data_IF_850337700930
#
_entry.id   IF_850337700930
#
_cell.length_a   1.000
_cell.length_b   1.000
_cell.length_c   1.000
_cell.angle_alpha   90.00
_cell.angle_beta   90.00
_cell.angle_gamma   90.00
#
_symmetry.space_group_name_H-M   'P 1'
#
loop_
_entity.id
_entity.type
_entity.pdbx_description
1 polymer ?
#
# COMPACT_ATOMS: atom_id res chain seq x y z
N UNK A 1 0.42 -19.40 32.33
CA UNK A 1 1.32 -19.17 31.14
C UNK A 1 0.13 -18.49 30.54
N UNK A 2 -0.07 -17.27 29.87
CA UNK A 2 -0.95 -16.36 29.03
C UNK A 2 0.18 -16.29 28.15
N UNK A 3 -0.21 -17.14 27.23
CA UNK A 3 -0.22 -16.78 25.39
C UNK A 3 -0.39 -15.32 25.08
N UNK A 4 0.69 -14.10 24.78
CA UNK A 4 0.58 -12.66 24.20
C UNK A 4 -0.98 -13.43 22.79
N UNK A 5 -1.15 -12.26 22.97
CA UNK A 5 -2.35 -12.50 22.06
C UNK A 5 -2.34 -11.81 21.31
N UNK A 6 -2.30 -12.26 19.59
CA UNK A 6 -2.03 -11.57 18.71
C UNK A 6 -3.24 -10.05 18.49
N UNK A 7 -3.10 -9.04 18.79
CA UNK A 7 -4.31 -7.91 18.37
C UNK A 7 -4.19 -7.84 16.99
N UNK A 8 -5.49 -7.40 17.13
CA UNK A 8 -6.13 -7.51 15.44
C UNK A 8 -7.20 -5.90 15.75
N UNK A 9 -6.48 -5.19 15.25
CA UNK A 9 -7.02 -3.98 14.97
C UNK A 9 -7.54 -3.87 13.58
N UNK A 10 -9.76 -3.13 13.93
CA UNK A 10 -10.37 -2.90 12.80
C UNK A 10 -10.97 -1.47 13.05
N UNK A 11 -10.69 -0.65 11.49
CA UNK A 11 -10.66 0.43 11.55
C UNK A 11 -12.28 0.48 10.68
N UNK A 12 -13.18 -0.44 10.06
CA UNK A 12 -14.27 -0.12 9.13
C UNK A 12 -13.95 0.22 8.02
N UNK A 13 -15.25 0.52 7.16
CA UNK A 13 -14.75 1.52 6.06
C UNK A 13 -14.41 2.87 6.24
N UNK A 14 -13.33 2.97 5.32
CA UNK A 14 -12.32 4.59 5.51
C UNK A 14 -12.37 5.39 4.01
N UNK A 15 -12.49 6.51 4.98
CA UNK A 15 -12.48 7.58 3.98
C UNK A 15 -11.11 8.12 4.10
N UNK A 16 -10.81 9.56 3.18
CA UNK A 16 -9.99 10.97 4.15
C UNK A 16 -8.18 9.95 3.89
N UNK A 17 -8.25 9.15 2.70
CA UNK A 17 -7.06 8.15 3.07
C UNK A 17 -5.48 9.10 2.09
N UNK A 18 -4.60 8.99 2.90
CA UNK A 18 -3.52 9.49 2.27
C UNK A 18 -2.31 9.02 2.51
N UNK A 19 -1.02 9.11 1.36
CA UNK A 19 -0.13 8.48 1.60
C UNK A 19 1.16 9.36 1.23
N UNK A 20 2.26 9.57 2.15
CA UNK A 20 3.13 10.23 2.36
C UNK A 20 4.36 9.97 2.53
N UNK A 21 5.42 10.34 2.26
CA UNK A 21 6.98 9.97 2.08
C UNK A 21 7.39 10.04 3.58
N UNK A 22 7.84 9.84 4.34
CA UNK A 22 9.41 9.56 5.78
C UNK A 22 10.78 9.99 4.84
N UNK A 23 11.07 11.23 5.08
CA UNK A 23 12.23 11.97 4.76
C UNK A 23 13.06 11.00 4.66
N UNK A 24 13.34 10.44 5.93
CA UNK A 24 14.38 9.72 6.77
C UNK A 24 14.79 8.25 6.09
N UNK A 25 13.90 7.60 5.60
CA UNK A 25 13.75 5.73 5.97
C UNK A 25 13.75 5.00 5.38
N UNK A 26 13.36 5.11 4.05
CA UNK A 26 12.52 4.42 2.93
C UNK A 26 11.34 3.73 3.38
N UNK A 27 10.49 4.59 4.04
CA UNK A 27 9.37 4.41 4.76
C UNK A 27 8.30 5.20 4.42
N UNK A 28 7.11 4.70 3.85
CA UNK A 28 5.55 5.23 3.50
C UNK A 28 5.12 5.11 5.00
N UNK A 29 4.27 6.56 5.07
CA UNK A 29 3.38 6.69 5.56
C UNK A 29 1.75 6.76 5.18
N UNK A 30 1.13 5.35 5.60
CA UNK A 30 -0.75 5.31 5.38
C UNK A 30 -1.50 5.98 6.33
N UNK A 31 -2.80 6.92 5.83
CA UNK A 31 -3.15 7.35 7.16
C UNK A 31 -4.48 7.47 6.58
N UNK A 32 -5.97 7.47 7.33
CA UNK A 32 -7.09 7.65 6.73
C UNK A 32 -8.16 7.99 8.29
N UNK A 33 -9.27 8.23 7.62
CA UNK A 33 -10.54 7.98 8.97
C UNK A 33 -11.46 6.95 8.85
N UNK A 34 -11.30 5.79 9.84
CA UNK A 34 -12.29 4.89 9.56
C UNK A 34 -13.47 5.00 10.62
N UNK A 35 -14.47 4.47 10.31
CA UNK A 35 -15.70 4.48 10.84
C UNK A 35 -15.15 4.92 12.41
N UNK A 36 -16.77 5.58 12.67
CA UNK A 36 -16.41 6.51 14.41
C UNK A 36 -15.83 7.72 14.02
N UNK A 37 -15.44 7.98 12.63
CA UNK A 37 -14.27 9.20 12.86
C UNK A 37 -13.03 8.89 13.61
N UNK A 38 -12.54 7.70 13.63
CA UNK A 38 -11.36 7.60 14.51
C UNK A 38 -10.33 7.02 13.26
N UNK A 39 -9.63 8.61 13.47
CA UNK A 39 -8.24 8.47 12.68
C UNK A 39 -7.10 7.68 13.41
N UNK A 40 -6.47 6.64 12.03
CA UNK A 40 -5.81 5.85 11.96
C UNK A 40 -4.71 6.17 10.71
N UNK A 41 -3.30 5.59 11.42
CA UNK A 41 -1.82 6.15 10.48
C UNK A 41 -0.51 4.77 11.35
N UNK A 42 -0.97 4.40 9.86
CA UNK A 42 0.80 2.88 9.90
C UNK A 42 1.37 3.53 9.35
N UNK A 43 2.61 3.47 9.77
CA UNK A 43 4.16 3.79 8.41
C UNK A 43 4.05 1.99 8.03
N UNK A 44 5.05 2.05 6.49
CA UNK A 44 4.93 0.80 6.32
C UNK A 44 6.60 0.73 5.23
N UNK A 45 7.16 -0.26 5.41
CA UNK A 45 7.72 -0.45 4.45
C UNK A 45 7.64 0.10 2.67
N UNK A 46 8.72 0.47 2.33
CA UNK A 46 8.48 0.47 0.28
C UNK A 46 8.00 -0.27 -0.16
N UNK A 47 8.49 -1.95 0.48
CA UNK A 47 7.68 -2.90 -0.07
C UNK A 47 6.23 -3.48 0.25
N UNK A 48 6.33 -2.82 1.25
CA UNK A 48 4.94 -3.30 1.61
C UNK A 48 3.64 -2.13 1.18
N UNK A 49 4.09 -1.06 0.82
CA UNK A 49 3.47 0.10 -0.55
C UNK A 49 3.42 -0.49 -1.39
N UNK A 50 4.48 -1.06 -2.11
CA UNK A 50 4.88 -1.68 -3.57
C UNK A 50 3.97 -2.55 -3.62
N UNK A 51 3.91 -3.68 -2.63
CA UNK A 51 3.07 -4.75 -2.60
C UNK A 51 1.19 -4.66 -2.87
N UNK A 52 1.09 -3.49 -1.79
CA UNK A 52 0.29 -2.74 -1.51
C UNK A 52 -0.40 -2.17 -2.68
N UNK A 53 0.02 -1.35 -3.91
CA UNK A 53 -0.17 -0.78 -4.88
C UNK A 53 -0.39 -1.68 -5.95
N UNK A 54 1.15 -2.95 -6.09
CA UNK A 54 0.71 -3.97 -6.97
C UNK A 54 -0.68 -4.63 -7.13
N UNK A 55 -0.94 -4.82 -5.85
CA UNK A 55 -2.44 -5.66 -5.25
C UNK A 55 -3.49 -4.97 -6.39
N UNK A 56 -3.34 -3.24 -5.91
CA UNK A 56 -4.63 -2.51 -6.22
C UNK A 56 -4.35 -2.30 -7.83
N UNK A 57 -3.45 -2.56 -8.50
CA UNK A 57 -3.25 -2.66 -9.97
C UNK A 57 -3.59 -3.54 -10.24
N UNK A 58 -3.87 -4.84 -9.36
CA UNK A 58 -4.42 -5.74 -10.07
C UNK A 58 -5.72 -6.05 -9.73
N UNK A 59 -6.26 -5.55 -9.35
CA UNK A 59 -7.75 -5.38 -8.52
C UNK A 59 -8.98 -4.71 -9.17
N UNK A 60 -8.05 -3.67 -9.46
CA UNK A 60 -8.81 -1.98 -10.30
C UNK A 60 -8.03 -1.85 -11.30
N UNK A 61 -7.19 -1.88 -12.17
CA UNK A 61 -6.99 -2.22 -13.52
C UNK A 61 -6.19 -3.71 -14.34
N UNK A 62 -7.30 -4.78 -14.24
CA UNK A 62 -6.62 -6.38 -14.56
C UNK A 62 -5.79 -6.21 -15.95
N UNK A 63 -6.18 -5.24 -16.94
CA UNK A 63 -5.56 -5.48 -18.21
C UNK A 63 -3.93 -4.42 -18.02
N UNK A 64 -3.57 -3.96 -16.56
CA UNK A 64 -2.68 -3.08 -16.73
C UNK A 64 -1.63 -4.01 -15.65
N UNK A 65 -2.09 -5.01 -15.36
CA UNK A 65 -1.61 -6.00 -14.48
C UNK A 65 -0.01 -6.59 -15.33
N UNK A 66 -0.29 -7.04 -16.10
CA UNK A 66 1.00 -7.77 -17.10
C UNK A 66 2.01 -6.76 -16.78
N UNK A 67 1.99 -5.34 -17.30
CA UNK A 67 2.91 -4.26 -17.43
C UNK A 67 3.63 -3.93 -16.30
N UNK A 68 2.91 -3.97 -14.99
CA UNK A 68 3.38 -3.53 -13.79
C UNK A 68 4.02 -4.79 -13.15
N UNK A 69 3.84 -5.76 -13.17
CA UNK A 69 4.25 -7.08 -12.60
C UNK A 69 6.01 -7.42 -12.34
N UNK A 70 6.55 -6.53 -14.19
CA UNK A 70 7.63 -6.77 -13.89
C UNK A 70 8.47 -5.79 -13.04
N UNK A 71 7.64 -4.69 -12.05
CA UNK A 71 8.51 -3.60 -11.22
C UNK A 71 8.35 -3.96 -9.67
N UNK A 72 7.43 -5.37 -9.82
CA UNK A 72 7.12 -5.40 -7.91
C UNK A 72 8.71 -6.59 -7.67
N UNK A 73 9.33 -7.08 -8.68
CA UNK A 73 9.76 -8.13 -8.39
C UNK A 73 11.27 -7.84 -7.73
N UNK A 74 11.92 -6.85 -7.61
CA UNK A 74 13.40 -6.47 -7.38
C UNK A 74 13.44 -5.72 -6.21
N UNK A 75 12.94 -5.78 -4.83
CA UNK A 75 12.74 -4.90 -3.67
C UNK A 75 14.17 -5.72 -2.83
N UNK A 76 14.52 -5.05 -2.10
CA UNK A 76 15.79 -5.93 -1.15
C UNK A 76 15.56 -6.13 0.71
N UNK A 77 15.14 -6.80 0.70
CA UNK A 77 14.65 -7.68 1.80
C UNK A 77 15.66 -7.48 3.02
N UNK A 78 15.44 -5.95 3.58
CA UNK A 78 16.02 -5.42 4.99
C UNK A 78 15.24 -5.51 5.78
N UNK A 79 14.89 -6.09 6.94
CA UNK A 79 14.45 -6.08 8.03
C UNK A 79 14.54 -4.57 9.00
N UNK A 80 13.22 -3.85 8.58
CA UNK A 80 13.19 -2.73 9.51
C UNK A 80 13.29 -2.79 10.97
N UNK A 81 14.04 -2.15 11.62
CA UNK A 81 14.53 -2.34 13.18
C UNK A 81 13.03 -2.02 13.67
N UNK A 82 12.30 -0.83 13.88
CA UNK A 82 11.47 -1.12 14.52
C UNK A 82 9.89 -2.13 14.12
N UNK A 83 9.50 -1.99 15.90
CA UNK A 83 8.74 -2.85 15.94
C UNK A 83 7.07 -2.00 15.45
N UNK A 84 6.99 -0.64 15.10
CA UNK A 84 5.45 -0.27 14.63
C UNK A 84 5.43 -0.28 13.25
N UNK A 85 6.47 -0.94 12.26
CA UNK A 85 6.04 -0.60 10.69
C UNK A 85 5.84 -2.01 10.16
N UNK A 86 4.97 -1.52 9.96
CA UNK A 86 4.54 -2.38 8.54
C UNK A 86 4.95 -3.50 7.55
N UNK A 87 5.32 -4.66 7.74
CA UNK A 87 6.58 -5.02 6.84
C UNK A 87 6.17 -5.90 5.54
N UNK A 88 4.23 -6.49 5.80
CA UNK A 88 3.42 -7.25 5.10
C UNK A 88 2.31 -6.64 4.78
N UNK A 89 1.71 -6.44 3.54
CA UNK A 89 0.17 -6.25 2.81
C UNK A 89 -0.52 -7.03 2.31
N UNK A 90 -1.35 -7.09 2.58
CA UNK A 90 -2.52 -7.73 1.59
C UNK A 90 -3.55 -6.92 0.76
N UNK A 91 -4.35 -7.01 -0.22
CA UNK A 91 -5.38 -6.68 -0.70
C UNK A 91 -6.40 -7.55 -1.38
N UNK A 92 -7.53 -7.28 -0.61
CA UNK A 92 -8.30 -8.42 -1.05
C UNK A 92 -9.76 -7.84 -1.61
N UNK A 93 -10.64 -8.29 -2.66
CA UNK A 93 -11.88 -7.68 -2.90
C UNK A 93 -12.70 -8.70 -2.21
N UNK A 94 -13.53 -7.86 -1.20
CA UNK A 94 -14.72 -8.65 -0.86
C UNK A 94 -16.00 -8.78 -1.39
N UNK A 95 -16.77 -9.89 -1.21
CA UNK A 95 -18.31 -10.05 -1.97
C UNK A 95 -19.22 -9.15 -2.05
N UNK A 96 -18.99 -8.06 -0.77
CA UNK A 96 -19.58 -6.63 -1.27
C UNK A 96 -18.93 -5.49 -2.38
N UNK A 97 -18.27 -6.33 -2.91
CA UNK A 97 -17.43 -5.37 -3.66
C UNK A 97 -16.54 -4.12 -3.38
N UNK A 98 -16.32 -3.85 -2.07
CA UNK A 98 -15.58 -3.24 -1.29
C UNK A 98 -14.13 -4.01 -1.05
N UNK A 99 -13.11 -3.26 -0.88
CA UNK A 99 -11.60 -3.37 -0.76
C UNK A 99 -11.48 -3.42 0.86
N UNK A 100 -10.28 -4.35 1.10
CA UNK A 100 -10.03 -4.86 2.38
C UNK A 100 -8.49 -4.73 2.55
N UNK A 101 -7.72 -3.41 2.97
CA UNK A 101 -6.36 -3.76 3.52
C UNK A 101 -6.36 -4.62 4.58
N UNK A 102 -5.00 -5.29 4.54
CA UNK A 102 -4.34 -5.99 5.81
C UNK A 102 -3.30 -5.71 6.30
N UNK A 103 -2.80 -5.38 7.01
CA UNK A 103 -1.16 -4.64 7.44
C UNK A 103 -0.81 -5.69 8.17
N UNK A 104 0.33 -6.01 8.69
CA UNK A 104 0.78 -6.98 9.51
C UNK A 104 2.18 -5.82 9.80
N UNK A 105 1.87 -5.59 11.26
CA UNK A 105 2.82 -5.29 12.36
C UNK A 105 3.71 -6.17 13.05
N UNK A 106 4.78 -7.08 13.24
CA UNK A 106 5.00 -8.07 13.53
C UNK A 106 4.54 -9.14 13.61
N UNK A 107 3.32 -9.61 14.71
CA UNK A 107 2.29 -10.70 15.07
C UNK A 107 1.03 -9.80 14.77
N UNK A 108 0.76 -8.33 15.18
CA UNK A 108 -0.33 -7.77 15.24
C UNK A 108 -0.69 -7.66 13.49
N UNK A 109 -1.98 -7.44 13.51
CA UNK A 109 -2.94 -6.79 12.33
C UNK A 109 -3.57 -5.88 12.54
N UNK A 110 -3.33 -4.98 11.02
CA UNK A 110 -4.56 -3.70 11.09
C UNK A 110 -5.18 -3.95 9.89
N UNK A 111 -6.66 -3.52 9.77
CA UNK A 111 -7.75 -3.66 8.74
C UNK A 111 -8.80 -2.62 8.49
N UNK A 112 -8.40 -2.13 7.01
CA UNK A 112 -9.34 -1.46 6.76
C UNK A 112 -10.37 -1.76 5.72
N UNK A 113 -11.77 -1.40 5.43
CA UNK A 113 -12.08 -1.18 4.26
C UNK A 113 -12.10 -0.31 3.28
N UNK A 114 -12.12 -0.48 2.32
CA UNK A 114 -12.90 0.69 1.41
C UNK A 114 -13.07 0.92 0.07
N UNK A 115 -14.58 1.64 -0.23
CA UNK A 115 -15.08 1.44 -1.50
C UNK A 115 -14.07 1.36 -2.44
N UNK A 116 -14.38 0.99 -3.81
CA UNK A 116 -13.66 1.01 -4.90
C UNK A 116 -13.69 2.55 -5.16
N UNK A 117 -13.95 3.55 -4.81
CA UNK A 117 -13.72 5.05 -4.88
C UNK A 117 -12.69 5.07 -4.12
N UNK A 118 -12.37 4.87 -3.32
CA UNK A 118 -11.37 5.57 -1.90
C UNK A 118 -10.49 4.15 -2.34
N UNK A 119 -10.04 2.67 -2.67
CA UNK A 119 -9.10 2.23 -3.38
C UNK A 119 -8.41 2.92 -4.79
N UNK A 120 -9.15 3.57 -5.76
CA UNK A 120 -8.40 4.47 -6.72
C UNK A 120 -7.92 5.51 -6.36
N UNK A 121 -8.64 6.19 -5.89
CA UNK A 121 -8.11 7.74 -5.23
C UNK A 121 -6.51 6.56 -4.05
N UNK A 122 -6.18 6.14 -3.04
CA UNK A 122 -5.19 5.45 -2.76
C UNK A 122 -4.09 4.73 -3.47
N UNK A 123 -5.05 4.04 -4.97
CA UNK A 123 -4.20 3.81 -5.62
C UNK A 123 -3.05 5.39 -6.31
N UNK A 124 -3.71 6.17 -6.86
CA UNK A 124 -3.17 7.41 -7.09
C UNK A 124 -2.43 7.84 -6.53
N UNK A 125 -2.40 8.04 -5.44
CA UNK A 125 -1.65 8.32 -3.92
C UNK A 125 -0.62 7.66 -3.80
N UNK A 126 -0.79 6.24 -4.30
CA UNK A 126 0.50 5.42 -3.89
C UNK A 126 1.45 5.28 -5.27
N UNK A 127 0.62 5.71 -6.42
CA UNK A 127 1.61 5.62 -7.74
C UNK A 127 2.14 7.09 -7.84
N UNK A 128 1.71 8.00 -7.17
CA UNK A 128 2.72 9.02 -7.17
C UNK A 128 3.84 9.08 -6.22
N UNK A 129 3.77 8.29 -4.84
CA UNK A 129 4.37 8.29 -3.75
C UNK A 129 5.46 7.42 -4.52
N UNK A 130 4.95 6.06 -4.68
CA UNK A 130 6.20 4.98 -5.11
C UNK A 130 7.05 5.75 -6.66
N UNK A 131 6.55 6.36 -7.60
CA UNK A 131 6.33 6.92 -8.65
C UNK A 131 6.34 7.72 -9.14
N UNK A 132 6.88 8.56 -8.78
CA UNK A 132 6.99 10.59 -8.65
C UNK A 132 7.17 10.95 -10.23
N UNK A 133 7.64 9.94 -10.90
CA UNK A 133 8.19 10.27 -12.41
C UNK A 133 6.72 9.69 -13.61
N UNK A 134 5.82 8.99 -12.85
CA UNK A 134 5.02 7.86 -13.65
C UNK A 134 5.71 6.54 -13.74
N UNK A 135 5.11 5.34 -13.49
CA UNK A 135 5.81 3.67 -13.57
C UNK A 135 5.66 3.25 -14.73
N UNK A 136 5.48 4.02 -15.87
CA UNK A 136 5.51 4.07 -17.35
C UNK A 136 7.40 4.89 -17.62
N UNK A 137 7.85 5.40 -16.68
CA UNK A 137 9.07 6.23 -16.82
C UNK A 137 9.77 6.15 -18.09
N UNK A 138 9.77 7.14 -18.61
CA UNK A 138 10.96 7.23 -19.90
C UNK A 138 10.68 6.47 -21.00
N UNK A 139 9.86 6.63 -21.79
CA UNK A 139 9.99 6.16 -23.14
C UNK A 139 11.16 6.88 -23.87
N UNK A 140 11.82 5.96 -24.09
CA UNK A 140 13.64 6.82 -24.40
C UNK A 140 13.33 7.60 -25.80
N UNK A 141 13.32 8.66 -25.65
CA UNK A 141 13.66 9.68 -26.90
C UNK A 141 14.42 8.71 -28.28
N UNK A 142 14.17 8.73 -29.18
CA UNK A 142 14.86 7.67 -30.13
C UNK A 142 16.41 8.91 -29.98
N UNK A 143 17.48 8.17 -29.99
CA UNK A 143 18.90 9.39 -30.00
C UNK A 143 19.23 9.47 -31.55
N UNK A 144 18.47 10.25 -32.03
CA UNK A 144 18.35 10.74 -33.41
C UNK A 144 20.50 10.77 -33.50
N UNK A 145 20.86 9.66 -34.10
CA UNK A 145 22.54 10.45 -34.61
C UNK A 145 21.96 11.22 -35.48
N UNK A 146 22.75 12.35 -35.46
CA UNK A 146 23.68 13.05 -36.52
C UNK A 146 24.71 13.24 -36.19
#
# INVERSE_FOLDING_TARGET
MSTPGSSSHQYGLSTDLFVSHKESDQTLVLGGVGQGSKRWVHVMTRRAAQVMWFKLTTLLYPEKAGLVTALAATAPLRAPPSNSVTTHMEVVKGEDGNYRLVGWVQRDTWMVALTETDARRLWASLDLALYPVGWEGRQSKPRKLN
#
